data_IF_199025393502
#
_entry.id   IF_199025393502
#
_cell.length_a   1.000
_cell.length_b   1.000
_cell.length_c   1.000
_cell.angle_alpha   90.00
_cell.angle_beta   90.00
_cell.angle_gamma   90.00
#
_symmetry.space_group_name_H-M   'P 1'
#
loop_
_entity.id
_entity.type
_entity.pdbx_description
1 polymer ?
#
# COMPACT_ATOMS: atom_id res chain seq x y z
N UNK A 1 22.01 4.25 4.64
CA UNK A 1 22.00 5.51 5.38
C UNK A 1 20.35 5.61 6.23
N UNK A 2 20.12 5.78 7.12
CA UNK A 2 18.90 6.34 7.77
C UNK A 2 18.52 7.75 7.84
N UNK A 3 17.81 8.43 6.77
CA UNK A 3 16.99 9.19 7.03
C UNK A 3 16.84 9.73 7.95
N UNK A 4 17.24 10.33 8.98
CA UNK A 4 16.62 10.92 10.07
C UNK A 4 15.44 11.96 9.92
N UNK A 5 13.90 11.65 9.52
CA UNK A 5 13.02 12.61 9.92
C UNK A 5 13.25 13.40 10.89
N UNK A 6 13.54 14.75 11.15
CA UNK A 6 13.23 15.57 11.80
C UNK A 6 12.22 15.98 12.04
N UNK A 7 11.26 15.61 13.47
CA UNK A 7 10.33 15.94 13.41
C UNK A 7 10.14 17.37 14.10
N UNK A 8 8.75 17.81 13.74
CA UNK A 8 8.24 19.65 13.53
C UNK A 8 8.79 19.96 12.61
N UNK A 9 9.55 20.30 11.20
CA UNK A 9 10.39 20.91 10.36
C UNK A 9 9.72 20.68 9.20
N UNK A 10 9.57 21.89 8.43
CA UNK A 10 9.03 21.87 7.56
C UNK A 10 9.53 21.23 6.28
N UNK A 11 10.69 20.84 6.37
CA UNK A 11 11.41 20.35 5.08
C UNK A 11 11.42 18.43 4.85
N UNK A 12 10.82 17.99 6.49
CA UNK A 12 10.36 16.98 6.81
C UNK A 12 9.08 16.68 6.71
N UNK A 13 7.78 17.48 6.62
CA UNK A 13 6.97 17.98 6.15
C UNK A 13 6.11 17.65 5.17
N UNK A 14 4.92 16.99 5.09
CA UNK A 14 4.25 15.99 4.02
C UNK A 14 3.72 17.10 3.33
N UNK A 15 3.61 18.47 3.60
CA UNK A 15 2.89 19.60 3.24
C UNK A 15 4.44 20.44 2.63
N UNK A 16 5.26 19.69 2.57
CA UNK A 16 6.13 20.64 2.19
C UNK A 16 6.86 20.09 1.11
N UNK A 17 7.30 21.09 -0.21
CA UNK A 17 7.53 20.76 -1.64
C UNK A 17 8.99 21.57 -1.73
N UNK A 18 9.91 20.87 -1.98
CA UNK A 18 11.20 21.20 -1.74
C UNK A 18 11.80 21.93 -3.11
N UNK A 19 12.38 23.49 -3.03
CA UNK A 19 12.90 24.07 -4.13
C UNK A 19 14.17 24.18 -4.25
N UNK A 20 14.91 23.39 -3.61
CA UNK A 20 16.82 23.75 -3.61
C UNK A 20 17.17 23.99 -2.47
N UNK A 21 18.24 23.28 -2.03
CA UNK A 21 19.19 23.96 -1.03
C UNK A 21 19.40 25.35 -0.67
N UNK A 22 18.97 25.96 1.00
CA UNK A 22 18.83 27.13 0.51
C UNK A 22 17.82 27.97 0.50
N UNK A 23 16.83 27.30 -0.20
CA UNK A 23 15.66 28.27 -0.76
C UNK A 23 14.24 27.48 0.16
N UNK A 24 13.40 28.87 -0.46
CA UNK A 24 12.50 28.49 0.54
C UNK A 24 11.10 27.67 0.01
N UNK A 25 10.91 26.42 0.63
CA UNK A 25 9.97 25.54 -0.01
C UNK A 25 8.68 25.45 0.09
N UNK A 26 7.54 25.85 -1.15
CA UNK A 26 6.18 25.63 -0.62
C UNK A 26 5.44 24.98 0.37
N UNK A 27 4.67 25.16 1.30
CA UNK A 27 3.45 24.35 2.27
C UNK A 27 2.51 24.84 1.20
N UNK A 28 2.19 23.70 1.54
CA UNK A 28 0.53 23.43 0.65
C UNK A 28 -0.42 23.79 2.04
N UNK A 29 -0.22 23.73 3.38
CA UNK A 29 -0.88 23.71 4.37
C UNK A 29 -1.31 25.40 4.63
N UNK A 30 -0.29 26.07 5.11
CA UNK A 30 -0.05 27.02 5.30
C UNK A 30 -0.12 28.28 3.88
N UNK A 31 -0.07 27.56 2.58
CA UNK A 31 -0.32 28.48 1.69
C UNK A 31 0.56 29.34 1.45
N UNK A 32 1.95 28.89 1.90
CA UNK A 32 3.44 29.93 2.57
C UNK A 32 4.62 29.50 1.86
N UNK A 33 5.71 29.92 1.94
CA UNK A 33 7.10 29.38 2.29
C UNK A 33 7.68 30.11 3.02
N UNK A 34 8.37 28.34 3.36
CA UNK A 34 9.17 28.14 4.68
C UNK A 34 10.17 27.80 4.58
N UNK A 35 11.71 27.62 5.14
CA UNK A 35 12.73 27.38 5.38
C UNK A 35 12.62 25.61 6.00
N UNK A 36 13.42 24.66 5.36
CA UNK A 36 13.50 23.10 5.60
C UNK A 36 13.78 23.08 7.08
N UNK A 37 14.39 23.78 7.48
CA UNK A 37 14.74 23.93 9.35
C UNK A 37 13.35 25.17 9.97
N UNK A 38 12.53 25.20 9.59
CA UNK A 38 11.59 25.91 9.93
C UNK A 38 10.68 25.21 10.97
N UNK A 39 10.51 25.28 11.94
CA UNK A 39 9.47 24.64 12.76
C UNK A 39 7.79 24.97 12.04
N UNK A 40 7.19 23.47 12.00
CA UNK A 40 5.82 23.29 11.85
C UNK A 40 5.36 23.34 12.36
N UNK A 41 4.13 24.18 13.29
CA UNK A 41 3.15 23.95 14.45
C UNK A 41 2.03 22.32 13.96
N UNK A 42 1.36 22.50 12.24
CA UNK A 42 0.94 21.47 11.92
C UNK A 42 1.88 20.12 11.06
N UNK A 43 2.95 20.03 11.29
CA UNK A 43 4.00 18.93 11.11
C UNK A 43 3.16 17.69 11.46
N UNK A 44 3.02 17.17 9.82
CA UNK A 44 2.33 16.08 8.97
C UNK A 44 3.55 15.13 8.96
N UNK A 45 4.09 13.93 9.67
CA UNK A 45 5.34 12.94 9.59
C UNK A 45 4.35 12.34 8.35
N UNK A 46 5.07 12.61 6.65
CA UNK A 46 4.51 11.13 5.64
C UNK A 46 4.81 10.45 5.94
N UNK A 47 4.19 9.96 7.29
CA UNK A 47 3.50 8.31 7.20
C UNK A 47 2.19 8.14 6.01
N UNK A 48 2.96 8.32 4.61
CA UNK A 48 1.84 8.19 3.79
C UNK A 48 1.50 6.58 3.67
N UNK A 49 0.70 6.21 4.85
CA UNK A 49 -0.47 5.62 4.21
C UNK A 49 -1.51 6.09 4.22
N UNK A 50 -1.40 7.24 2.51
CA UNK A 50 -2.57 7.44 2.44
C UNK A 50 -3.89 6.76 2.27
N UNK A 51 -5.08 6.87 3.32
CA UNK A 51 -5.57 6.14 3.36
C UNK A 51 -6.77 6.48 1.62
N UNK A 52 -6.68 6.55 0.95
CA UNK A 52 -7.02 7.21 -0.44
C UNK A 52 -6.50 6.92 -1.84
N UNK A 53 -5.48 6.03 -1.82
CA UNK A 53 -4.99 5.85 -2.85
C UNK A 53 -4.26 3.97 -3.27
N UNK A 54 -4.96 3.37 -3.99
CA UNK A 54 -4.68 1.82 -4.06
C UNK A 54 -3.80 1.01 -3.31
N UNK A 55 -5.33 0.04 -2.93
CA UNK A 55 -5.04 -1.09 -2.87
C UNK A 55 -3.90 -1.52 -4.07
N UNK A 56 -2.79 -1.56 -4.40
CA UNK A 56 -1.87 -1.53 -5.71
C UNK A 56 -2.43 -3.27 -6.20
N UNK A 57 -2.18 -4.18 -5.51
CA UNK A 57 -2.78 -5.62 -5.96
C UNK A 57 -4.18 -6.29 -6.02
N UNK A 58 -4.86 -5.19 -5.51
CA UNK A 58 -6.33 -5.41 -5.41
C UNK A 58 -6.78 -4.66 -6.75
N UNK A 59 -6.31 -2.91 -7.00
CA UNK A 59 -6.42 -2.33 -7.53
C UNK A 59 -6.38 -3.03 -9.42
N UNK A 60 -4.98 -4.20 -9.48
CA UNK A 60 -4.51 -4.89 -10.52
C UNK A 60 -5.53 -5.74 -10.84
N UNK A 61 -6.01 -6.70 -9.58
CA UNK A 61 -6.84 -7.69 -9.70
C UNK A 61 -8.22 -6.89 -10.47
N UNK A 62 -9.27 -5.95 -9.96
CA UNK A 62 -9.94 -5.13 -10.61
C UNK A 62 -9.55 -4.79 -12.21
N UNK A 63 -9.10 -4.46 -12.29
CA UNK A 63 -8.88 -3.99 -13.91
C UNK A 63 -8.79 -5.33 -14.32
N UNK A 64 -8.01 -5.64 -14.05
CA UNK A 64 -8.07 -7.26 -14.54
C UNK A 64 -9.60 -8.02 -15.26
N UNK A 65 -10.61 -7.92 -13.86
CA UNK A 65 -11.75 -8.33 -13.79
C UNK A 65 -13.03 -7.34 -14.58
N UNK A 66 -12.48 -6.14 -14.93
CA UNK A 66 -13.19 -5.02 -15.32
C UNK A 66 -14.46 -4.84 -14.17
N UNK A 67 -13.82 -5.08 -13.17
CA UNK A 67 -14.55 -4.47 -12.16
C UNK A 67 -14.39 -2.99 -11.80
N UNK A 68 -15.01 -2.39 -11.39
CA UNK A 68 -14.97 -0.62 -10.77
C UNK A 68 -14.04 -0.72 -9.67
N UNK A 69 -13.22 0.02 -9.58
CA UNK A 69 -12.35 0.36 -7.76
C UNK A 69 -12.84 0.76 -6.56
N UNK A 70 -14.72 0.87 -6.43
CA UNK A 70 -14.93 0.58 -5.48
C UNK A 70 -15.75 -0.61 -5.30
N UNK A 71 -15.54 -1.51 -5.63
CA UNK A 71 -16.43 -3.04 -5.91
C UNK A 71 -16.25 -3.34 -4.38
N UNK A 72 -16.89 -4.31 -4.29
CA UNK A 72 -17.37 -4.67 -2.56
C UNK A 72 -16.50 -5.18 -1.91
N UNK A 73 -15.72 -6.16 -2.56
CA UNK A 73 -14.67 -7.09 -2.30
C UNK A 73 -13.34 -5.91 -1.91
N UNK A 74 -13.11 -5.06 -2.69
CA UNK A 74 -11.80 -4.27 -2.33
C UNK A 74 -12.49 -2.96 -1.31
N UNK A 75 -13.59 -2.69 -1.05
CA UNK A 75 -14.10 -1.79 -0.29
C UNK A 75 -14.39 -2.35 1.38
N UNK A 76 -14.80 -3.66 1.20
CA UNK A 76 -14.23 -4.27 2.88
C UNK A 76 -12.90 -4.52 2.82
N UNK A 77 -12.04 -4.99 2.06
CA UNK A 77 -10.76 -5.31 2.26
C UNK A 77 -9.40 -3.83 2.49
N UNK A 78 -10.06 -2.74 1.97
CA UNK A 78 -9.39 -1.50 2.45
C UNK A 78 -9.91 -0.97 3.98
N UNK A 79 -11.47 -1.01 4.36
CA UNK A 79 -12.03 -0.54 5.53
C UNK A 79 -11.23 -2.02 6.42
N UNK A 80 -11.01 -2.72 6.14
CA UNK A 80 -10.22 -3.61 6.88
C UNK A 80 -8.84 -3.20 7.56
N UNK A 81 -8.28 -2.97 6.82
CA UNK A 81 -6.95 -2.47 6.29
C UNK A 81 -6.69 -1.07 6.84
N UNK A 82 -7.55 -0.31 7.19
CA UNK A 82 -7.34 1.40 7.34
C UNK A 82 -8.18 1.63 8.79
N UNK A 83 -9.33 0.60 9.30
CA UNK A 83 -10.14 0.92 10.46
C UNK A 83 -9.37 -0.65 11.66
N UNK A 84 -8.94 -1.55 11.18
CA UNK A 84 -8.25 -2.66 12.06
C UNK A 84 -6.63 -3.08 12.07
N UNK A 85 -6.16 -3.09 11.05
CA UNK A 85 -5.10 -3.33 10.83
C UNK A 85 -4.12 -2.00 10.91
N UNK A 86 -4.49 -0.51 10.51
CA UNK A 86 -3.89 0.50 10.85
C UNK A 86 -3.71 0.77 12.91
N UNK A 87 -4.76 0.18 13.44
CA UNK A 87 -4.68 0.07 14.86
C UNK A 87 -3.44 -0.92 15.79
N UNK A 88 -3.06 -1.48 14.88
CA UNK A 88 -2.50 -2.57 15.23
C UNK A 88 -0.47 -2.36 15.55
N UNK A 89 -0.05 -2.40 16.39
CA UNK A 89 1.61 -2.37 15.45
C UNK A 89 2.49 -2.94 14.42
N UNK A 90 2.01 -4.41 14.68
CA UNK A 90 2.35 -4.94 13.93
C UNK A 90 1.77 -4.80 12.41
N UNK A 91 0.42 -4.61 12.19
CA UNK A 91 -0.26 -4.45 11.44
C UNK A 91 0.06 -2.58 10.20
N UNK A 92 0.15 -1.85 11.40
CA UNK A 92 1.16 -0.86 10.67
C UNK A 92 2.57 -0.93 10.06
N UNK A 93 3.30 -2.14 10.67
CA UNK A 93 4.64 -2.09 9.95
C UNK A 93 3.86 -3.15 8.45
N UNK A 94 3.25 -4.18 8.58
CA UNK A 94 2.69 -4.80 7.60
C UNK A 94 2.50 -4.05 6.35
N UNK A 95 1.46 -3.13 7.01
CA UNK A 95 1.01 -2.06 5.89
C UNK A 95 2.01 -1.58 5.14
N UNK A 96 3.21 -0.81 5.95
CA UNK A 96 4.16 -0.33 5.42
C UNK A 96 5.33 -1.13 4.21
N UNK A 97 5.14 -2.00 4.56
CA UNK A 97 5.75 -2.79 3.81
C UNK A 97 5.20 -3.47 2.65
N UNK A 98 3.64 -3.75 2.93
CA UNK A 98 2.92 -3.58 1.38
C UNK A 98 3.38 -2.25 0.67
N UNK A 99 3.31 -1.23 1.34
CA UNK A 99 3.21 0.05 -0.10
C UNK A 99 4.54 -0.24 -0.57
N UNK A 100 5.69 -0.37 0.60
CA UNK A 100 7.03 -0.30 -0.39
C UNK A 100 7.18 -1.66 -1.70
N UNK A 101 6.42 -2.93 -1.27
CA UNK A 101 6.70 -3.94 -2.15
C UNK A 101 5.76 -4.10 -3.08
N UNK A 102 4.54 -4.00 -2.78
CA UNK A 102 3.71 -3.99 -3.61
C UNK A 102 3.72 -3.43 -5.08
N UNK A 103 3.82 -1.91 -5.77
CA UNK A 103 4.25 -1.37 -6.99
C UNK A 103 5.34 -2.38 -7.67
N UNK A 104 6.32 -2.95 -6.81
CA UNK A 104 7.61 -3.71 -7.84
C UNK A 104 6.80 -5.42 -8.23
N UNK A 105 6.57 -5.68 -7.00
CA UNK A 105 5.27 -7.15 -7.17
C UNK A 105 4.25 -6.54 -8.48
N UNK A 106 3.60 -5.30 -8.78
CA UNK A 106 2.69 -5.22 -9.85
C UNK A 106 3.56 -5.51 -11.38
N UNK A 107 4.18 -4.66 -10.90
CA UNK A 107 5.04 -4.31 -12.06
C UNK A 107 5.92 -5.91 -12.69
N UNK A 108 6.10 -6.48 -11.90
CA UNK A 108 6.69 -8.23 -12.43
C UNK A 108 5.26 -8.96 -12.60
N UNK A 109 4.22 -8.61 -12.34
CA UNK A 109 2.98 -9.14 -12.84
C UNK A 109 2.61 -8.74 -14.21
N UNK A 110 2.54 -7.52 -14.22
CA UNK A 110 2.35 -7.11 -15.96
C UNK A 110 3.29 -7.67 -17.00
N UNK A 111 4.65 -7.66 -16.39
CA UNK A 111 5.89 -8.10 -17.20
C UNK A 111 5.36 -9.73 -17.29
N UNK A 112 4.97 -10.23 -16.77
CA UNK A 112 4.98 -11.70 -16.52
C UNK A 112 4.02 -12.55 -17.82
N UNK A 113 4.34 -13.33 -18.33
CA UNK A 113 3.17 -14.70 -19.03
C UNK A 113 2.08 -15.32 -18.21
N UNK A 114 2.37 -15.29 -17.52
CA UNK A 114 1.25 -15.53 -16.66
C UNK A 114 0.43 -14.34 -15.44
N UNK A 115 0.69 -13.55 -15.82
CA UNK A 115 0.14 -12.28 -15.61
C UNK A 115 -1.55 -12.53 -14.85
N UNK A 116 -2.57 -13.25 -16.20
CA UNK A 116 -3.77 -13.88 -15.55
C UNK A 116 -4.26 -14.52 -14.99
N UNK A 117 -3.47 -15.45 -14.89
CA UNK A 117 -3.44 -16.46 -13.89
C UNK A 117 -3.09 -15.73 -12.48
N UNK A 118 -1.88 -15.45 -12.02
CA UNK A 118 -1.53 -14.54 -11.06
C UNK A 118 -2.77 -13.75 -10.59
N UNK A 119 -3.09 -13.05 -11.26
CA UNK A 119 -4.33 -11.90 -11.37
C UNK A 119 -5.84 -12.94 -10.52
N UNK A 120 -6.41 -14.05 -11.66
CA UNK A 120 -7.26 -14.94 -10.88
C UNK A 120 -6.93 -15.78 -9.67
N UNK A 121 -5.55 -15.71 -9.47
CA UNK A 121 -5.57 -16.11 -8.17
C UNK A 121 -5.85 -15.68 -6.79
N UNK A 122 -5.01 -14.22 -7.11
CA UNK A 122 -5.03 -13.00 -5.99
C UNK A 122 -6.50 -12.59 -6.08
N UNK A 123 -7.26 -12.58 -7.21
CA UNK A 123 -8.83 -12.32 -6.86
C UNK A 123 -9.89 -12.77 -6.08
N UNK A 124 -9.66 -14.58 -6.05
CA UNK A 124 -9.95 -15.90 -5.26
C UNK A 124 -10.02 -15.25 -3.71
N UNK A 125 -8.42 -15.07 -3.77
CA UNK A 125 -7.62 -15.12 -2.07
C UNK A 125 -8.77 -13.97 -1.51
N UNK A 126 -8.67 -12.98 -2.38
CA UNK A 126 -9.41 -11.65 -1.87
C UNK A 126 -10.70 -12.02 -1.33
N UNK A 127 -11.46 -12.53 -2.00
CA UNK A 127 -12.97 -12.91 -2.29
C UNK A 127 -12.59 -13.95 -0.97
N UNK A 128 -12.27 -14.84 -0.34
CA UNK A 128 -11.76 -15.50 0.68
C UNK A 128 -11.82 -14.72 1.85
N UNK A 129 -10.49 -13.74 2.17
CA UNK A 129 -10.81 -12.82 2.55
C UNK A 129 -11.64 -11.93 2.96
N UNK A 130 -12.38 -11.58 2.17
CA UNK A 130 -13.99 -10.84 2.66
C UNK A 130 -14.52 -11.93 2.87
N UNK A 131 -15.13 -13.02 2.83
CA UNK A 131 -15.72 -14.01 3.69
C UNK A 131 -14.89 -13.88 5.06
N UNK A 132 -13.49 -14.58 4.91
CA UNK A 132 -13.17 -14.31 6.64
C UNK A 132 -13.62 -12.81 7.70
N UNK A 133 -13.23 -12.15 6.73
CA UNK A 133 -14.19 -10.52 7.45
C UNK A 133 -15.32 -10.79 7.86
N UNK A 134 -16.07 -10.93 6.93
CA UNK A 134 -18.05 -10.61 7.20
C UNK A 134 -17.96 -11.99 7.99
N UNK A 135 -17.00 -12.54 8.33
CA UNK A 135 -17.53 -13.63 9.91
C UNK A 135 -16.78 -13.48 10.86
N UNK A 136 -15.87 -12.23 11.03
CA UNK A 136 -15.44 -12.03 12.68
C UNK A 136 -14.19 -12.61 12.59
N UNK A 137 -13.30 -13.10 11.69
CA UNK A 137 -12.31 -13.93 12.05
C UNK A 137 -10.64 -13.12 11.65
N UNK A 138 -10.98 -11.88 12.67
CA UNK A 138 -9.56 -10.40 12.15
C UNK A 138 -8.41 -11.12 12.25
N UNK A 139 -8.25 -12.02 13.04
CA UNK A 139 -6.57 -12.25 13.69
C UNK A 139 -5.98 -13.30 12.59
N UNK A 140 -7.03 -13.88 11.81
CA UNK A 140 -6.58 -15.18 10.77
C UNK A 140 -6.43 -14.57 9.63
N UNK A 141 -7.05 -12.81 9.49
CA UNK A 141 -7.02 -12.18 8.37
C UNK A 141 -5.77 -12.00 8.02
N UNK A 142 -5.39 -11.08 8.82
CA UNK A 142 -4.44 -10.42 9.07
C UNK A 142 -2.58 -11.52 8.56
N UNK A 143 -2.84 -12.44 8.63
CA UNK A 143 -1.97 -14.06 8.77
C UNK A 143 -2.03 -14.46 7.15
N UNK A 144 -3.27 -14.14 6.85
CA UNK A 144 -3.20 -14.65 5.28
C UNK A 144 -3.62 -13.77 4.72
N UNK A 145 -3.32 -12.25 4.81
CA UNK A 145 -3.18 -11.11 4.03
C UNK A 145 -1.74 -10.82 3.76
N UNK A 146 -0.81 -11.15 4.51
CA UNK A 146 0.66 -11.68 4.66
C UNK A 146 0.91 -12.63 3.55
N UNK A 147 0.13 -13.44 3.85
CA UNK A 147 0.86 -14.93 3.36
C UNK A 147 0.71 -14.30 1.72
N UNK A 148 -0.76 -14.00 1.29
CA UNK A 148 -0.68 -13.54 0.01
C UNK A 148 0.13 -12.53 -0.85
N UNK A 149 0.66 -11.64 -0.35
CA UNK A 149 1.50 -10.92 -0.45
C UNK A 149 2.92 -11.48 -0.75
N UNK A 150 3.57 -12.35 -0.05
CA UNK A 150 4.51 -13.04 -0.03
C UNK A 150 4.48 -13.98 -1.11
N UNK A 151 3.53 -14.93 -1.13
CA UNK A 151 3.09 -15.82 -2.42
C UNK A 151 3.04 -15.10 -3.71
N UNK A 152 2.74 -14.20 -3.84
CA UNK A 152 2.54 -12.88 -5.01
C UNK A 152 3.50 -12.76 -5.46
N UNK A 153 4.49 -12.42 -4.70
CA UNK A 153 5.90 -12.06 -4.84
C UNK A 153 7.04 -13.15 -5.40
N UNK A 154 6.39 -14.62 -4.92
CA UNK A 154 7.30 -15.44 -4.95
C UNK A 154 6.66 -15.79 -6.79
N UNK A 155 5.15 -16.13 -6.86
CA UNK A 155 4.71 -15.98 -8.19
C UNK A 155 5.09 -14.98 -9.21
N UNK A 156 5.62 -13.91 -8.75
CA UNK A 156 5.63 -12.78 -9.42
C UNK A 156 7.82 -13.07 -10.26
N UNK A 157 8.11 -13.89 -9.06
CA UNK A 157 9.72 -14.19 -9.37
C UNK A 157 10.00 -15.50 -9.70
N UNK A 158 8.87 -16.45 -9.73
CA UNK A 158 9.09 -17.81 -9.83
C UNK A 158 9.13 -18.27 -11.55
N UNK A 159 9.85 -18.89 -11.72
CA UNK A 159 9.68 -19.26 -13.40
C UNK A 159 8.98 -20.00 -13.12
N UNK A 160 8.35 -20.97 -14.76
CA UNK A 160 7.66 -21.91 -14.72
C UNK A 160 8.09 -23.20 -14.08
N UNK A 161 6.74 -23.59 -13.66
CA UNK A 161 6.87 -24.65 -13.28
C UNK A 161 5.40 -25.35 -13.58
N UNK A 162 5.87 -26.41 -14.95
CA UNK A 162 4.76 -27.04 -15.48
C UNK A 162 3.45 -26.80 -15.73
N UNK A 163 3.85 -26.48 -17.58
CA UNK A 163 3.79 -28.24 -18.04
C UNK A 163 2.63 -29.41 -17.83
N UNK A 164 1.48 -29.18 -17.91
CA UNK A 164 0.57 -30.24 -18.67
C UNK A 164 0.63 -31.77 -17.83
N UNK A 165 -0.07 -32.00 -17.23
CA UNK A 165 0.07 -33.81 -17.27
C UNK A 165 -1.75 -33.55 -17.56
#
# INVERSE_FOLDING_TARGET
MSDYVVKYKCGSCRNYEYEGKDTKGYCSYYRSYYYPDDSCSHWDQSNTCESSTGCFLTTACCEYKGLPDDCKELTVMRAFRDNYLSKIPVGRRCIQIYYEEAPRIVNQIEKSPFRDKILEEIYQEVCELKKMIEKGKNEDVLSRYLLLMMQTDEKSRGKQEEKDD
#
